data_IF_152848124651
#
_entry.id   IF_152848124651
#
_cell.length_a   1.000
_cell.length_b   1.000
_cell.length_c   1.000
_cell.angle_alpha   90.00
_cell.angle_beta   90.00
_cell.angle_gamma   90.00
#
_symmetry.space_group_name_H-M   'P 1'
#
loop_
_entity.id
_entity.type
_entity.pdbx_description
1 polymer ?
#
# COMPACT_ATOMS: atom_id res chain seq x y z
N UNK A 1 22.20 19.07 4.42
CA UNK A 1 22.30 18.01 3.91
C UNK A 1 23.03 16.92 4.36
N UNK A 2 22.97 15.67 4.56
CA UNK A 2 24.40 14.99 5.89
C UNK A 2 24.20 13.64 5.44
N UNK A 3 25.77 13.05 4.75
CA UNK A 3 26.07 12.12 4.53
C UNK A 3 26.50 11.27 5.16
N UNK A 4 26.08 9.84 5.02
CA UNK A 4 26.99 9.03 6.09
C UNK A 4 27.63 7.55 5.03
N UNK A 5 27.66 6.14 5.47
CA UNK A 5 27.72 5.11 4.44
C UNK A 5 28.15 3.79 4.99
N UNK A 6 27.20 3.05 4.59
CA UNK A 6 26.70 1.95 4.89
C UNK A 6 27.83 0.83 3.78
N UNK A 7 28.18 -0.68 4.35
CA UNK A 7 28.67 -1.11 3.61
C UNK A 7 28.45 -1.57 2.11
N UNK A 8 29.15 -1.03 1.24
CA UNK A 8 28.83 -0.76 -0.49
C UNK A 8 28.11 0.21 -0.70
N UNK A 9 27.64 0.98 0.08
CA UNK A 9 26.95 2.39 -0.66
C UNK A 9 27.25 3.55 0.32
N UNK A 10 27.05 4.57 -0.21
CA UNK A 10 26.39 6.23 0.26
C UNK A 10 25.46 6.62 0.39
N UNK A 11 24.77 7.14 1.18
CA UNK A 11 23.57 7.84 1.98
C UNK A 11 23.69 9.41 2.07
N UNK A 12 22.73 10.07 1.49
CA UNK A 12 22.48 11.47 1.38
C UNK A 12 21.41 11.96 1.80
N UNK A 13 20.85 12.52 3.33
CA UNK A 13 20.37 12.84 3.50
C UNK A 13 19.59 14.00 2.72
N UNK A 14 18.37 14.39 1.83
CA UNK A 14 17.74 15.82 1.47
C UNK A 14 16.74 16.05 2.26
N UNK A 15 16.46 17.36 2.23
CA UNK A 15 14.92 17.87 2.35
C UNK A 15 14.64 18.96 1.72
N UNK A 16 13.43 19.25 1.20
CA UNK A 16 12.47 19.80 0.12
C UNK A 16 11.66 20.57 0.96
N UNK A 17 11.50 22.24 0.87
CA UNK A 17 10.37 22.70 0.98
C UNK A 17 9.39 22.68 -0.34
N UNK A 18 7.95 22.39 -0.03
CA UNK A 18 6.89 22.26 -1.08
C UNK A 18 5.52 22.50 -0.47
N UNK A 19 5.14 23.26 -1.19
CA UNK A 19 3.85 23.69 -1.03
C UNK A 19 2.80 22.60 0.24
N UNK A 20 2.42 22.87 0.62
CA UNK A 20 1.35 21.86 1.12
C UNK A 20 0.10 21.88 0.29
N UNK A 21 -0.61 22.97 -0.17
CA UNK A 21 -1.40 22.92 -1.42
C UNK A 21 -0.84 23.49 -2.55
N UNK A 22 -0.74 22.74 -3.71
CA UNK A 22 0.02 23.14 -4.71
C UNK A 22 -0.61 24.05 -5.81
N UNK A 23 -2.51 24.05 -5.45
CA UNK A 23 -2.81 25.56 -6.23
C UNK A 23 -2.66 26.82 -5.20
N UNK A 24 -2.23 26.69 -4.49
CA UNK A 24 -1.23 28.20 -3.71
C UNK A 24 -0.09 27.96 -3.25
N UNK A 25 0.73 27.88 -4.29
CA UNK A 25 2.36 27.63 -4.23
C UNK A 25 2.91 28.61 -2.71
N UNK A 26 2.37 29.72 -2.85
CA UNK A 26 3.06 30.90 -1.66
C UNK A 26 2.22 30.69 -0.19
N UNK A 27 1.64 29.26 -0.29
CA UNK A 27 0.78 29.39 0.85
C UNK A 27 1.96 28.36 2.38
N UNK A 28 1.01 27.93 2.73
CA UNK A 28 1.85 26.97 3.45
C UNK A 28 2.78 25.47 3.35
N UNK A 29 3.97 25.66 3.77
CA UNK A 29 4.80 24.93 3.16
C UNK A 29 5.25 23.75 4.18
N UNK A 30 5.14 22.19 2.96
CA UNK A 30 5.69 21.56 4.33
C UNK A 30 7.43 21.18 3.83
N UNK A 31 7.67 20.17 4.72
CA UNK A 31 9.23 19.90 4.13
C UNK A 31 8.98 18.10 3.80
N UNK A 32 9.18 17.67 2.67
CA UNK A 32 9.99 16.30 2.16
C UNK A 32 11.06 16.21 2.26
N UNK A 33 11.41 14.70 2.96
CA UNK A 33 12.59 14.02 2.89
C UNK A 33 12.61 13.03 1.94
N UNK A 34 13.98 12.99 1.21
CA UNK A 34 14.31 11.91 0.50
C UNK A 34 15.83 11.19 0.79
N UNK A 35 16.04 10.20 0.73
CA UNK A 35 17.23 9.70 0.88
C UNK A 35 17.88 9.13 -0.55
N UNK A 36 19.31 9.95 -1.12
CA UNK A 36 20.25 9.68 -1.81
C UNK A 36 20.64 8.24 -1.18
N UNK A 37 20.81 7.24 -2.70
CA UNK A 37 21.78 6.01 -2.03
C UNK A 37 21.93 5.80 -3.54
N UNK A 38 23.69 5.57 -3.52
CA UNK A 38 24.80 5.39 -4.30
C UNK A 38 25.62 4.51 -4.20
N UNK A 39 25.99 3.72 -5.37
CA UNK A 39 27.13 2.43 -5.03
C UNK A 39 28.22 3.39 -4.60
N UNK A 40 29.11 2.94 -3.38
CA UNK A 40 30.11 3.92 -2.75
C UNK A 40 31.19 3.56 -3.73
N UNK A 41 31.78 3.09 -4.60
CA UNK A 41 32.68 3.20 -6.04
C UNK A 41 32.20 3.90 -7.25
N UNK A 42 31.09 4.42 -7.11
CA UNK A 42 29.93 5.27 -7.91
C UNK A 42 29.55 6.48 -7.60
N UNK A 43 30.30 7.06 -6.30
CA UNK A 43 29.65 8.46 -5.45
C UNK A 43 29.89 9.24 -6.32
N UNK A 44 31.08 9.77 -7.31
CA UNK A 44 31.36 10.76 -8.31
C UNK A 44 31.10 10.81 -8.94
N UNK A 45 30.53 9.55 -9.40
CA UNK A 45 29.91 9.30 -11.01
C UNK A 45 28.72 9.49 -11.36
N UNK A 46 28.43 10.57 -12.89
CA UNK A 46 27.48 10.48 -13.12
C UNK A 46 25.98 9.91 -13.89
N UNK A 47 25.55 9.61 -12.74
CA UNK A 47 24.17 8.44 -12.84
C UNK A 47 22.98 9.01 -13.81
N UNK A 48 22.63 8.45 -14.36
CA UNK A 48 21.07 8.45 -14.28
C UNK A 48 20.27 8.20 -12.53
N UNK A 49 19.26 9.48 -12.39
CA UNK A 49 18.37 9.13 -11.18
C UNK A 49 17.38 8.05 -11.06
N UNK A 50 17.02 7.33 -10.83
CA UNK A 50 15.88 6.95 -9.78
C UNK A 50 15.05 7.00 -9.12
N UNK A 51 13.92 7.82 -8.84
CA UNK A 51 12.84 7.71 -7.94
C UNK A 51 12.37 6.64 -7.44
N UNK A 52 12.19 6.24 -6.47
CA UNK A 52 11.68 5.43 -5.92
C UNK A 52 10.35 5.36 -5.35
N UNK A 53 8.96 5.12 -5.31
CA UNK A 53 7.61 6.14 -4.71
C UNK A 53 7.12 4.41 -3.88
N UNK A 54 6.97 4.32 -2.86
CA UNK A 54 6.64 3.13 -2.13
C UNK A 54 5.49 2.99 -2.21
N UNK A 55 5.07 2.07 -1.98
CA UNK A 55 3.36 1.46 -1.67
C UNK A 55 2.37 1.91 -0.03
N UNK A 56 1.44 1.93 -0.09
CA UNK A 56 0.97 2.27 0.99
C UNK A 56 -0.69 2.45 0.36
N UNK A 57 -1.59 3.28 0.14
CA UNK A 57 -0.02 4.84 0.79
C UNK A 57 -0.05 4.91 2.59
N UNK A 58 0.77 6.31 2.81
CA UNK A 58 0.86 6.73 3.97
C UNK A 58 2.21 5.96 4.73
N UNK A 59 3.28 5.04 3.87
CA UNK A 59 4.44 4.65 4.02
C UNK A 59 5.93 5.23 4.06
N UNK A 60 6.88 5.81 4.67
CA UNK A 60 7.95 6.07 4.05
C UNK A 60 8.78 4.83 2.73
N UNK A 61 9.32 5.65 2.35
CA UNK A 61 10.69 4.61 1.45
C UNK A 61 11.17 3.66 3.07
N UNK A 62 11.46 2.64 2.70
CA UNK A 62 12.43 1.59 3.79
C UNK A 62 13.80 1.96 3.83
N UNK A 63 14.24 1.79 5.18
CA UNK A 63 15.93 2.20 5.19
C UNK A 63 16.00 1.04 4.48
N UNK A 64 17.35 1.46 4.19
CA UNK A 64 18.40 0.88 3.52
C UNK A 64 19.19 0.08 4.51
N UNK A 65 18.91 -1.13 5.70
CA UNK A 65 19.54 -2.00 6.53
C UNK A 65 21.10 -2.79 5.40
N UNK A 66 20.89 -3.01 4.51
CA UNK A 66 22.20 -3.70 3.98
C UNK A 66 22.03 -3.45 2.17
N UNK A 67 22.19 -4.78 1.22
CA UNK A 67 21.76 -4.48 0.31
C UNK A 67 20.43 -5.64 -0.06
N UNK A 68 19.60 -4.40 -0.15
CA UNK A 68 18.05 -4.69 -0.57
C UNK A 68 18.33 -5.61 -2.19
N UNK A 69 17.76 -6.56 -2.61
CA UNK A 69 18.16 -7.51 -3.88
C UNK A 69 17.93 -6.45 -4.80
N UNK A 70 16.57 -5.69 -4.75
CA UNK A 70 15.86 -4.50 -5.55
C UNK A 70 16.90 -3.48 -5.87
N UNK A 71 17.21 -2.79 -4.59
CA UNK A 71 18.05 -1.76 -4.45
C UNK A 71 19.62 -1.99 -5.34
N UNK A 72 19.99 -3.57 -4.53
CA UNK A 72 21.41 -3.72 -5.66
C UNK A 72 21.37 -3.97 -7.08
N UNK A 73 20.17 -3.94 -7.08
CA UNK A 73 19.93 -4.18 -8.72
C UNK A 73 19.59 -2.84 -9.35
N UNK A 74 19.19 -1.90 -8.60
CA UNK A 74 19.30 -1.04 -9.30
C UNK A 74 20.19 0.46 -8.99
N UNK A 75 21.05 0.05 -8.28
CA UNK A 75 22.52 0.77 -8.17
C UNK A 75 23.49 0.35 -8.83
N UNK A 76 23.43 -0.87 -9.90
CA UNK A 76 24.17 -0.65 -11.06
C UNK A 76 24.38 0.62 -12.01
N UNK A 77 22.98 0.77 -12.10
CA UNK A 77 22.70 1.81 -13.36
C UNK A 77 22.17 3.14 -12.84
N UNK A 78 21.78 3.22 -11.62
CA UNK A 78 21.57 4.29 -11.10
C UNK A 78 21.90 5.01 -9.81
N UNK A 79 21.44 6.19 -9.55
CA UNK A 79 21.42 6.95 -8.55
C UNK A 79 19.96 6.98 -7.49
N UNK A 80 19.63 6.68 -6.81
CA UNK A 80 18.56 6.08 -6.20
C UNK A 80 17.89 6.90 -5.81
N UNK A 81 16.53 7.58 -5.70
CA UNK A 81 16.18 8.49 -4.50
C UNK A 81 14.80 7.57 -3.87
N UNK A 82 15.25 7.26 -2.29
CA UNK A 82 14.15 7.08 -1.84
C UNK A 82 13.42 8.12 -1.27
N UNK A 83 12.39 8.63 -1.77
CA UNK A 83 11.07 9.56 -1.17
C UNK A 83 10.47 8.64 -0.09
N UNK A 84 10.65 10.08 1.10
CA UNK A 84 9.40 9.60 1.97
C UNK A 84 8.15 10.76 1.55
N UNK A 85 6.89 10.14 1.00
CA UNK A 85 6.17 10.74 0.19
C UNK A 85 5.47 11.65 1.40
N UNK A 86 5.17 12.88 0.98
CA UNK A 86 4.56 13.90 1.88
C UNK A 86 4.13 13.20 3.19
N UNK A 87 3.50 13.73 4.07
CA UNK A 87 2.84 13.10 5.57
C UNK A 87 3.75 12.06 6.24
N UNK A 88 4.93 11.14 5.53
CA UNK A 88 5.24 9.89 6.02
C UNK A 88 6.84 10.17 6.13
N UNK A 89 6.93 8.84 6.92
CA UNK A 89 8.52 8.66 7.15
C UNK A 89 8.91 10.38 7.63
N UNK A 90 9.81 10.72 7.53
CA UNK A 90 10.73 11.81 8.07
C UNK A 90 10.28 13.48 7.10
N UNK A 91 9.56 13.20 6.10
CA UNK A 91 8.74 14.07 5.76
C UNK A 91 7.97 14.85 7.09
N UNK A 92 7.45 16.37 6.65
CA UNK A 92 6.30 16.58 7.63
C UNK A 92 5.38 15.86 7.97
N UNK A 93 5.55 15.22 9.32
CA UNK A 93 4.33 14.30 9.58
C UNK A 93 3.00 14.06 9.59
N UNK A 94 2.07 13.66 8.88
CA UNK A 94 0.73 13.52 8.95
C UNK A 94 0.22 12.15 10.29
N UNK A 95 1.09 12.64 11.64
CA UNK A 95 0.28 12.03 12.10
C UNK A 95 -0.47 11.51 12.96
N UNK A 96 -0.48 11.20 14.17
CA UNK A 96 -1.69 10.82 15.34
C UNK A 96 -1.50 12.45 16.25
N UNK A 97 -0.64 12.77 16.56
CA UNK A 97 -0.26 13.95 17.13
C UNK A 97 -0.40 15.54 15.87
N UNK A 98 0.01 15.68 15.33
CA UNK A 98 0.04 16.58 14.23
C UNK A 98 -2.00 16.67 13.63
N UNK A 99 -1.90 15.52 13.19
CA UNK A 99 -3.64 15.68 12.98
C UNK A 99 -4.51 15.86 13.86
N UNK A 100 -4.13 15.20 15.29
CA UNK A 100 -5.13 15.14 16.82
C UNK A 100 -4.91 17.07 16.75
N UNK A 101 -4.08 17.05 17.21
CA UNK A 101 -4.25 18.89 17.42
C UNK A 101 -4.79 19.92 16.09
N UNK A 102 -4.78 19.74 14.71
CA UNK A 102 -5.37 20.29 13.73
C UNK A 102 -6.69 19.91 14.25
N UNK A 103 -7.11 18.93 14.72
CA UNK A 103 -8.99 18.68 14.75
C UNK A 103 -9.52 19.25 16.30
N UNK A 104 -8.35 19.18 17.10
CA UNK A 104 -8.82 19.81 18.55
C UNK A 104 -8.84 21.43 18.01
N UNK A 105 -7.56 22.17 17.25
CA UNK A 105 -8.16 23.56 16.97
C UNK A 105 -9.02 24.13 16.22
N UNK A 106 -9.12 23.37 14.95
CA UNK A 106 -10.05 23.54 13.63
C UNK A 106 -11.00 22.58 13.11
N UNK A 107 -11.51 21.72 13.64
CA UNK A 107 -12.43 20.72 13.51
C UNK A 107 -11.98 19.77 12.53
N UNK A 108 -13.31 18.41 12.38
CA UNK A 108 -13.24 16.92 11.97
C UNK A 108 -12.64 17.69 10.48
N UNK A 109 -13.38 19.13 9.60
CA UNK A 109 -13.69 19.50 8.47
C UNK A 109 -11.97 20.02 8.07
N UNK A 110 -11.53 20.95 8.98
CA UNK A 110 -10.05 21.15 8.63
C UNK A 110 -9.21 20.09 8.57
N UNK A 111 -9.17 18.98 9.47
CA UNK A 111 -8.57 17.74 9.80
C UNK A 111 -8.96 17.15 8.20
N UNK A 112 -10.22 16.87 7.59
CA UNK A 112 -10.61 16.15 5.86
C UNK A 112 -9.89 16.94 4.73
N UNK A 113 -9.96 18.01 5.19
CA UNK A 113 -9.45 19.14 3.97
C UNK A 113 -7.84 19.46 3.92
N UNK A 114 -7.49 19.00 5.23
CA UNK A 114 -5.50 19.04 5.11
C UNK A 114 -5.35 17.38 4.41
N UNK A 115 -5.89 15.94 4.85
CA UNK A 115 -5.97 15.15 4.78
C UNK A 115 -6.07 15.40 2.60
N UNK A 116 -6.75 15.64 2.31
CA UNK A 116 -6.93 15.81 0.20
C UNK A 116 -5.58 16.17 0.15
N UNK A 117 -4.39 16.83 0.59
CA UNK A 117 -3.70 17.04 -0.31
C UNK A 117 -2.06 16.13 -0.09
N UNK A 118 -2.78 14.47 0.80
CA UNK A 118 -2.17 13.44 0.47
C UNK A 118 -1.91 12.79 -0.44
N UNK A 119 -2.61 12.62 -1.44
CA UNK A 119 -3.25 11.91 -2.52
C UNK A 119 -1.96 11.51 -3.96
N UNK A 120 -1.83 10.81 -4.39
CA UNK A 120 -1.03 10.20 -5.34
C UNK A 120 -0.58 11.43 -6.51
N UNK A 121 -1.57 12.79 -6.86
CA UNK A 121 -1.46 14.44 -7.49
C UNK A 121 -0.64 15.37 -6.94
N UNK A 122 -0.95 15.25 -5.67
CA UNK A 122 -0.19 16.10 -4.67
C UNK A 122 1.72 15.69 -4.49
N UNK A 123 1.49 14.25 -4.85
CA UNK A 123 2.91 13.31 -4.34
C UNK A 123 4.21 13.60 -5.56
N UNK A 124 3.16 13.20 -7.08
CA UNK A 124 3.55 13.74 -8.13
C UNK A 124 4.19 15.16 -8.22
N UNK A 125 2.84 16.31 -8.05
CA UNK A 125 3.97 17.62 -7.84
C UNK A 125 5.06 17.79 -7.00
N UNK A 126 5.08 16.95 -6.33
CA UNK A 126 6.35 17.34 -5.18
C UNK A 126 7.45 16.87 -6.08
N UNK A 127 7.55 15.30 -6.60
CA UNK A 127 8.59 14.84 -7.10
C UNK A 127 9.21 15.30 -8.48
N UNK A 128 8.08 16.43 -8.66
CA UNK A 128 8.17 17.23 -10.26
C UNK A 128 8.44 18.69 -9.74
N UNK A 129 9.11 19.16 -8.26
CA UNK A 129 9.89 20.04 -8.07
C UNK A 129 10.95 19.57 -7.14
N UNK A 130 11.21 18.57 -6.35
CA UNK A 130 12.47 17.82 -6.41
C UNK A 130 13.30 17.19 -7.51
N UNK A 131 12.79 17.31 -8.49
CA UNK A 131 13.54 16.67 -9.48
C UNK A 131 14.20 17.90 -10.00
N UNK A 132 13.46 19.26 -10.20
CA UNK A 132 13.84 20.01 -10.92
C UNK A 132 15.00 20.84 -9.89
N UNK A 133 15.00 20.71 -8.36
CA UNK A 133 16.40 21.52 -7.98
C UNK A 133 17.03 20.44 -7.77
N UNK A 134 17.08 18.91 -8.28
CA UNK A 134 18.31 17.66 -7.89
C UNK A 134 19.15 18.29 -9.27
N UNK A 135 18.06 17.88 -10.55
CA UNK A 135 18.80 17.48 -11.54
C UNK A 135 18.22 18.54 -12.83
N UNK A 136 17.11 19.04 -13.15
CA UNK A 136 16.30 19.36 -14.16
C UNK A 136 16.04 18.40 -15.08
N UNK A 137 16.56 17.35 -15.55
CA UNK A 137 16.59 16.50 -16.61
C UNK A 137 15.46 15.39 -16.25
N UNK A 138 14.60 14.78 -17.08
CA UNK A 138 13.91 13.85 -17.08
C UNK A 138 14.39 12.66 -16.04
N UNK A 139 14.04 11.89 -14.80
CA UNK A 139 14.47 10.63 -14.44
C UNK A 139 13.98 9.98 -14.41
N UNK A 140 14.46 8.16 -14.04
CA UNK A 140 13.64 7.16 -14.05
C UNK A 140 12.77 6.80 -13.08
N UNK A 141 11.50 6.08 -13.27
CA UNK A 141 10.86 6.10 -12.01
C UNK A 141 10.04 4.44 -11.63
N UNK A 142 10.73 4.27 -10.58
CA UNK A 142 9.93 2.69 -10.37
C UNK A 142 8.95 3.07 -9.25
N UNK A 143 7.79 2.42 -9.34
CA UNK A 143 6.37 2.37 -8.25
C UNK A 143 6.41 1.50 -7.96
N UNK A 144 6.01 1.19 -6.45
CA UNK A 144 5.74 -0.26 -6.21
C UNK A 144 3.93 -0.43 -5.45
N UNK A 145 3.39 -0.99 -6.29
CA UNK A 145 1.76 -1.28 -5.25
C UNK A 145 1.43 0.34 -5.34
N UNK A 146 0.49 1.02 -4.26
CA UNK A 146 0.48 2.57 -4.67
C UNK A 146 1.26 3.37 -5.45
N UNK A 147 2.60 3.17 -5.32
CA UNK A 147 3.91 4.02 -5.71
C UNK A 147 4.05 3.88 -7.21
N UNK A 148 3.32 2.51 -7.66
CA UNK A 148 3.14 2.42 -9.20
C UNK A 148 1.48 3.02 -9.47
N UNK A 149 0.58 3.19 -9.03
CA UNK A 149 -0.32 3.88 -8.94
C UNK A 149 0.31 5.70 -8.90
N UNK A 150 0.97 5.93 -8.18
CA UNK A 150 1.45 7.40 -8.44
C UNK A 150 2.10 7.33 -9.49
N UNK A 151 3.16 6.53 -9.88
CA UNK A 151 3.64 6.52 -11.52
C UNK A 151 3.11 6.59 -12.61
N UNK A 152 1.39 5.86 -12.59
CA UNK A 152 0.52 6.06 -13.80
C UNK A 152 0.31 7.98 -13.68
N UNK A 153 -0.07 8.37 -12.88
CA UNK A 153 -0.52 9.72 -12.36
C UNK A 153 0.23 10.49 -12.78
N UNK A 154 1.86 10.34 -12.87
CA UNK A 154 2.79 11.01 -13.02
C UNK A 154 2.76 10.79 -14.78
N UNK A 155 2.78 9.94 -15.17
CA UNK A 155 2.72 9.43 -16.84
C UNK A 155 1.18 10.27 -16.88
N UNK A 156 0.61 10.71 -16.59
CA UNK A 156 -0.61 11.68 -16.57
C UNK A 156 -0.45 12.60 -16.61
N UNK A 157 0.44 13.39 -15.93
CA UNK A 157 0.27 14.68 -15.30
C UNK A 157 1.63 15.09 -15.54
N UNK A 158 2.32 14.82 -15.56
CA UNK A 158 3.99 15.47 -15.57
C UNK A 158 4.93 14.21 -16.68
N UNK A 159 4.53 13.35 -17.75
CA UNK A 159 5.34 12.54 -18.27
C UNK A 159 6.86 12.97 -19.40
N UNK A 160 6.86 14.41 -19.57
CA UNK A 160 8.10 15.04 -19.85
C UNK A 160 9.21 15.18 -18.68
N UNK A 161 9.11 14.75 -17.23
CA UNK A 161 9.55 14.58 -15.75
C UNK A 161 10.39 13.31 -15.98
N UNK A 162 9.66 12.52 -16.83
CA UNK A 162 10.02 10.88 -17.08
C UNK A 162 10.77 10.21 -18.16
N UNK A 163 11.78 10.06 -17.57
CA UNK A 163 12.43 9.19 -18.76
C UNK A 163 12.07 7.76 -19.12
N UNK A 164 12.24 7.06 -18.10
CA UNK A 164 11.55 5.35 -17.96
C UNK A 164 10.79 5.09 -16.77
N UNK A 165 9.73 4.47 -17.11
CA UNK A 165 9.40 3.80 -16.24
C UNK A 165 8.91 2.26 -15.65
N UNK A 166 8.96 2.08 -14.45
CA UNK A 166 9.00 0.83 -13.86
C UNK A 166 7.70 0.50 -13.14
N UNK A 167 7.09 -0.51 -13.02
CA UNK A 167 5.86 -0.51 -12.45
C UNK A 167 5.73 -2.23 -11.57
N UNK A 168 5.67 -1.93 -10.14
CA UNK A 168 5.29 -3.68 -9.88
C UNK A 168 4.01 -3.45 -8.58
N UNK A 169 3.27 -4.75 -9.21
CA UNK A 169 1.97 -4.92 -8.88
C UNK A 169 1.36 -3.41 -8.21
N UNK A 170 0.81 -2.61 -8.96
CA UNK A 170 0.78 -0.92 -9.09
C UNK A 170 0.07 -0.39 -10.15
N UNK A 171 -0.59 -1.45 -11.03
CA UNK A 171 -1.19 -0.14 -12.44
C UNK A 171 -2.63 -0.29 -11.62
N UNK A 172 -3.25 0.76 -11.65
CA UNK A 172 -4.54 1.29 -10.98
C UNK A 172 -5.87 1.13 -11.95
N UNK A 173 -6.71 0.92 -11.76
CA UNK A 173 -7.93 1.12 -12.29
C UNK A 173 -8.14 2.32 -12.56
N UNK A 174 -8.82 2.79 -14.18
CA UNK A 174 -8.44 3.97 -14.31
C UNK A 174 -9.63 4.85 -14.22
N UNK A 175 -10.88 3.68 -14.44
CA UNK A 175 -12.03 4.38 -14.15
C UNK A 175 -13.29 3.65 -13.23
N UNK A 176 -12.62 2.40 -13.07
CA UNK A 176 -13.64 1.90 -11.88
C UNK A 176 -13.81 2.43 -10.25
N UNK A 177 -14.67 2.18 -9.55
CA UNK A 177 -14.89 2.88 -8.68
C UNK A 177 -14.51 1.86 -7.77
N UNK A 178 -14.35 2.13 -6.38
CA UNK A 178 -13.92 1.53 -5.44
C UNK A 178 -14.68 0.27 -5.16
N UNK A 179 -16.36 0.64 -5.69
CA UNK A 179 -17.35 -1.02 -5.19
C UNK A 179 -16.35 -1.52 -6.18
N UNK A 180 -16.20 -1.32 -7.28
CA UNK A 180 -15.90 -2.29 -8.29
C UNK A 180 -14.79 -3.04 -8.28
N UNK A 181 -13.68 -2.42 -7.52
CA UNK A 181 -12.24 -2.52 -6.82
C UNK A 181 -12.98 -3.62 -5.89
N UNK A 182 -13.32 -3.34 -4.83
CA UNK A 182 -13.68 -4.73 -3.77
C UNK A 182 -14.63 -5.88 -3.98
N UNK A 183 -15.27 -5.74 -5.25
CA UNK A 183 -16.16 -6.92 -5.84
C UNK A 183 -14.66 -7.68 -6.42
N UNK A 184 -13.88 -7.14 -7.04
CA UNK A 184 -12.73 -8.06 -7.39
C UNK A 184 -12.04 -8.83 -6.35
N UNK A 185 -11.49 -7.72 -5.30
CA UNK A 185 -10.64 -7.94 -4.72
C UNK A 185 -10.81 -8.75 -2.99
N UNK A 186 -12.47 -8.95 -2.91
CA UNK A 186 -13.03 -10.12 -2.17
C UNK A 186 -13.11 -11.75 -3.08
N UNK A 187 -13.39 -11.10 -4.08
CA UNK A 187 -12.91 -12.71 -4.54
C UNK A 187 -11.67 -13.33 -4.80
N UNK A 188 -10.74 -12.29 -5.02
CA UNK A 188 -9.34 -12.91 -4.92
C UNK A 188 -9.19 -13.60 -3.62
N UNK A 189 -9.71 -12.12 -2.20
CA UNK A 189 -9.27 -13.00 -0.91
C UNK A 189 -10.12 -14.11 -0.27
N UNK A 190 -11.33 -14.99 -0.99
CA UNK A 190 -11.68 -15.85 -1.13
C UNK A 190 -10.67 -16.60 -1.40
N UNK A 191 -10.41 -16.83 -2.59
CA UNK A 191 -9.62 -17.99 -3.19
C UNK A 191 -8.23 -17.96 -2.59
N UNK A 192 -7.69 -16.67 -2.10
CA UNK A 192 -6.52 -16.99 -1.09
C UNK A 192 -6.78 -17.72 0.09
N UNK A 193 -7.78 -17.46 0.27
CA UNK A 193 -8.72 -18.23 1.84
C UNK A 193 -8.60 -19.30 1.82
N UNK A 194 -9.03 -20.02 0.52
CA UNK A 194 -9.30 -21.02 0.32
C UNK A 194 -8.01 -21.99 0.07
N UNK A 195 -7.15 -21.56 -1.00
CA UNK A 195 -6.00 -22.07 -0.61
C UNK A 195 -4.59 -21.91 0.05
N UNK A 196 -5.18 -21.25 1.18
CA UNK A 196 -4.19 -20.97 2.53
C UNK A 196 -5.34 -22.39 3.51
N UNK A 197 -6.37 -22.85 3.54
CA UNK A 197 -6.89 -24.03 4.00
C UNK A 197 -6.84 -25.34 3.51
N UNK A 198 -6.53 -25.64 2.20
CA UNK A 198 -6.09 -26.73 1.41
C UNK A 198 -4.62 -26.74 1.47
N UNK A 199 -3.61 -25.85 2.11
CA UNK A 199 -2.29 -26.27 2.45
C UNK A 199 -2.36 -26.45 3.81
N UNK A 200 -3.06 -25.60 4.48
CA UNK A 200 -2.89 -25.92 6.04
C UNK A 200 -4.55 -26.12 6.78
N UNK A 201 -5.40 -27.28 6.88
CA UNK A 201 -6.00 -28.01 6.65
C UNK A 201 -6.94 -27.86 8.20
N UNK A 202 -5.78 -28.00 9.17
CA UNK A 202 -6.28 -27.65 10.73
C UNK A 202 -6.08 -26.47 10.89
N UNK A 203 -6.24 -25.28 10.23
CA UNK A 203 -6.30 -23.80 10.58
C UNK A 203 -7.84 -23.68 10.38
N UNK A 204 -8.08 -24.57 10.14
CA UNK A 204 -9.77 -23.88 9.74
C UNK A 204 -10.33 -24.45 11.45
N UNK A 205 -9.75 -25.42 12.09
CA UNK A 205 -10.61 -25.35 13.62
C UNK A 205 -9.97 -24.47 14.35
N UNK A 206 -8.62 -24.24 13.77
CA UNK A 206 -7.92 -23.20 15.16
C UNK A 206 -8.21 -22.16 14.76
N UNK A 207 -8.49 -20.94 13.73
CA UNK A 207 -9.57 -20.00 13.71
C UNK A 207 -10.77 -19.86 14.30
N UNK A 208 -11.48 -21.06 13.73
CA UNK A 208 -13.01 -20.98 14.61
C UNK A 208 -12.96 -20.99 16.02
N UNK A 209 -11.93 -22.15 17.10
CA UNK A 209 -11.95 -21.65 18.24
C UNK A 209 -11.37 -20.10 18.42
N UNK A 210 -10.35 -19.69 17.77
CA UNK A 210 -10.12 -18.15 18.07
C UNK A 210 -11.76 -17.17 17.83
N UNK A 211 -11.96 -17.33 17.09
CA UNK A 211 -13.28 -16.85 16.27
C UNK A 211 -14.28 -17.23 17.49
N UNK A 212 -14.61 -18.55 17.88
CA UNK A 212 -16.14 -18.85 19.07
C UNK A 212 -15.39 -17.98 20.45
N UNK A 213 -13.95 -18.55 20.98
CA UNK A 213 -13.36 -17.48 22.12
C UNK A 213 -14.39 -16.02 21.66
N UNK A 214 -13.52 -15.05 21.26
CA UNK A 214 -13.76 -14.07 20.27
C UNK A 214 -15.17 -13.20 20.68
N UNK A 215 -15.96 -14.48 20.42
CA UNK A 215 -17.61 -13.92 20.12
C UNK A 215 -17.94 -14.54 21.74
N UNK A 216 -17.77 -14.95 22.63
CA UNK A 216 -17.98 -15.34 24.02
C UNK A 216 -16.84 -14.30 25.08
N UNK A 217 -15.99 -13.70 25.08
CA UNK A 217 -14.99 -13.08 25.58
C UNK A 217 -14.83 -11.55 25.22
N UNK A 218 -14.92 -10.89 26.27
CA UNK A 218 -14.88 -9.31 25.50
C UNK A 218 -12.80 -9.65 25.46
N UNK A 219 -12.12 -9.35 24.73
CA UNK A 219 -10.58 -9.16 24.38
C UNK A 219 -10.31 -8.13 24.36
N UNK A 220 -9.20 -7.82 24.86
CA UNK A 220 -8.18 -6.38 24.83
C UNK A 220 -6.92 -6.76 24.15
N UNK A 221 -6.04 -6.03 23.06
CA UNK A 221 -5.14 -5.80 22.76
C UNK A 221 -4.07 -5.39 23.86
N UNK A 222 -2.98 -5.37 23.84
CA UNK A 222 -2.00 -4.96 24.65
C UNK A 222 -2.11 -3.28 24.64
N UNK A 223 -2.19 -2.51 23.48
CA UNK A 223 -2.47 -1.29 23.53
C UNK A 223 -4.13 -0.82 24.08
N UNK A 224 -4.88 -1.79 24.12
CA UNK A 224 -6.29 -1.63 24.55
C UNK A 224 -7.06 -1.20 23.93
N UNK A 225 -6.64 -1.61 22.09
CA UNK A 225 -7.70 -1.89 20.90
C UNK A 225 -8.56 -2.98 21.26
N UNK A 226 -10.12 -3.18 21.18
CA UNK A 226 -10.73 -4.30 21.15
C UNK A 226 -10.14 -5.55 20.47
N UNK A 227 -10.20 -6.89 20.65
CA UNK A 227 -10.15 -8.04 19.54
C UNK A 227 -11.29 -8.55 19.20
N UNK A 228 -11.91 -8.26 18.55
CA UNK A 228 -13.41 -8.98 17.60
C UNK A 228 -13.38 -9.71 16.62
N UNK A 229 -14.11 -10.56 16.31
CA UNK A 229 -13.77 -11.74 15.22
C UNK A 229 -13.69 -10.70 14.19
N UNK A 230 -14.26 -9.64 13.90
CA UNK A 230 -14.23 -8.93 12.40
C UNK A 230 -12.48 -8.44 12.73
N UNK A 231 -12.01 -7.87 13.95
CA UNK A 231 -10.65 -7.26 13.42
C UNK A 231 -9.95 -8.77 13.38
N UNK A 232 -10.11 -10.20 13.95
CA UNK A 232 -9.07 -11.58 14.08
C UNK A 232 -9.35 -11.66 12.32
N UNK A 233 -10.22 -11.16 11.71
CA UNK A 233 -9.99 -11.95 9.99
C UNK A 233 -9.49 -10.86 9.62
N UNK A 234 -9.41 -9.79 10.22
CA UNK A 234 -8.31 -8.71 9.13
C UNK A 234 -7.14 -8.98 9.09
N UNK A 235 -6.64 -9.88 9.68
CA UNK A 235 -5.08 -10.08 10.09
C UNK A 235 -4.82 -11.44 8.56
N UNK A 236 -5.94 -11.58 7.35
CA UNK A 236 -5.66 -12.12 6.38
C UNK A 236 -5.25 -11.21 5.50
N UNK A 237 -5.16 -9.76 5.65
CA UNK A 237 -4.23 -8.81 5.02
C UNK A 237 -2.96 -9.14 4.61
N UNK A 238 -2.24 -10.34 5.45
CA UNK A 238 -0.62 -11.26 5.08
C UNK A 238 -0.95 -12.08 4.31
N UNK A 239 -1.89 -12.68 3.42
CA UNK A 239 -2.04 -13.57 2.68
C UNK A 239 -1.77 -13.11 0.99
N UNK A 240 -1.19 -11.71 1.07
CA UNK A 240 -1.15 -10.88 -0.38
C UNK A 240 0.49 -11.02 -0.53
N UNK A 241 1.13 -11.43 0.14
CA UNK A 241 2.97 -11.86 0.20
C UNK A 241 3.26 -13.13 -0.19
N UNK A 242 4.88 -13.18 0.02
CA UNK A 242 5.01 -14.38 -0.31
C UNK A 242 4.79 -15.88 0.55
N UNK A 243 5.25 -15.15 2.14
CA UNK A 243 5.38 -15.88 2.66
C UNK A 243 3.56 -15.80 3.74
N UNK A 244 3.08 -14.98 3.65
CA UNK A 244 1.79 -14.75 3.91
C UNK A 244 0.77 -16.16 4.52
N UNK A 245 0.86 -17.06 3.93
CA UNK A 245 0.31 -18.22 3.79
C UNK A 245 0.52 -18.89 5.53
N UNK A 246 2.08 -19.18 5.46
CA UNK A 246 3.05 -19.39 6.15
C UNK A 246 2.49 -18.22 7.26
N UNK A 247 3.01 -17.26 7.32
CA UNK A 247 2.49 -15.90 8.30
C UNK A 247 1.40 -15.94 9.41
N UNK A 248 0.33 -16.46 8.36
CA UNK A 248 -1.45 -16.48 8.97
C UNK A 248 -1.25 -18.06 9.93
N UNK A 249 -0.38 -18.87 9.20
CA UNK A 249 -0.52 -20.59 9.84
C UNK A 249 0.22 -20.40 10.89
N UNK A 250 1.64 -20.13 11.30
CA UNK A 250 2.11 -19.74 12.51
C UNK A 250 1.46 -18.32 13.41
N UNK A 251 0.67 -17.77 12.86
CA UNK A 251 0.04 -17.04 13.99
C UNK A 251 -1.28 -18.48 14.64
N UNK A 252 -1.85 -18.86 13.80
CA UNK A 252 -2.72 -19.68 14.50
C UNK A 252 -2.06 -21.25 15.34
N UNK A 253 -1.03 -21.37 15.18
CA UNK A 253 -0.29 -22.71 15.67
C UNK A 253 -1.07 -22.55 16.85
N UNK A 254 -0.26 -22.04 17.82
CA UNK A 254 -0.59 -21.46 19.05
C UNK A 254 -0.68 -20.40 19.87
N UNK A 255 -2.25 -20.10 19.51
CA UNK A 255 -3.30 -19.08 19.87
C UNK A 255 -3.76 -18.96 21.48
N UNK A 256 -3.32 -20.15 22.51
CA UNK A 256 -4.11 -19.93 23.59
C UNK A 256 -2.80 -20.78 24.63
N UNK A 257 -2.95 -20.13 25.71
CA UNK A 257 -2.15 -20.52 26.92
C UNK A 257 -2.98 -21.08 28.21
N UNK A 258 -3.24 -22.28 28.03
CA UNK A 258 -4.42 -22.67 28.47
C UNK A 258 -6.07 -22.62 28.57
N UNK A 259 -6.72 -21.93 29.02
CA UNK A 259 -8.22 -21.39 28.66
C UNK A 259 -8.24 -19.71 28.10
N UNK A 260 -7.45 -19.29 28.08
CA UNK A 260 -6.92 -18.36 27.61
C UNK A 260 -5.84 -17.45 25.98
N UNK A 261 -6.08 -16.66 25.27
CA UNK A 261 -5.87 -16.31 24.66
C UNK A 261 -4.38 -15.96 24.63
N UNK A 262 -2.87 -16.56 24.23
CA UNK A 262 -1.52 -16.05 24.93
C UNK A 262 -1.38 -14.39 24.20
N UNK A 263 -0.30 -14.44 25.50
CA UNK A 263 0.21 -12.94 25.15
C UNK A 263 0.77 -12.72 24.49
N UNK A 264 1.53 -13.58 23.44
CA UNK A 264 2.21 -13.82 22.11
C UNK A 264 1.63 -13.70 21.39
N UNK A 265 0.11 -14.04 21.03
CA UNK A 265 -0.53 -14.60 20.27
C UNK A 265 -1.30 -12.63 20.38
N UNK A 266 -2.13 -12.25 21.21
CA UNK A 266 -2.14 -11.01 21.56
C UNK A 266 -1.39 -9.64 21.03
N UNK A 267 0.13 -10.24 21.43
CA UNK A 267 0.77 -8.96 20.76
C UNK A 267 1.20 -9.04 19.15
N UNK A 268 1.03 -9.96 18.74
CA UNK A 268 1.33 -10.54 16.92
C UNK A 268 -0.09 -9.64 16.44
N UNK A 269 -1.32 -10.08 17.00
CA UNK A 269 -2.47 -9.43 16.41
C UNK A 269 -2.07 -7.77 16.52
N UNK A 270 -2.07 -7.54 17.79
CA UNK A 270 -1.26 -6.19 17.91
C UNK A 270 -0.48 -5.70 16.75
N UNK A 271 0.60 -5.84 16.35
CA UNK A 271 1.32 -6.09 15.33
C UNK A 271 0.81 -5.58 14.01
N UNK A 272 -0.21 -6.79 13.58
CA UNK A 272 -1.12 -6.76 12.00
C UNK A 272 -1.51 -5.73 12.37
N UNK A 273 -2.84 -5.22 13.57
CA UNK A 273 -3.52 -4.60 13.24
C UNK A 273 -4.03 -3.07 13.25
N UNK A 274 -2.14 -2.75 14.03
CA UNK A 274 -2.11 -1.08 14.63
C UNK A 274 -1.70 -0.64 13.46
N UNK A 275 -1.98 1.16 12.83
CA UNK A 275 -2.17 1.76 12.11
C UNK A 275 -1.43 2.81 12.65
N UNK A 276 -0.51 2.84 14.10
CA UNK A 276 0.27 3.60 14.66
C UNK A 276 1.56 3.90 13.68
N UNK A 277 1.98 3.23 12.89
CA UNK A 277 3.24 3.32 11.45
C UNK A 277 2.95 4.48 10.88
N UNK A 278 1.45 3.52 9.98
CA UNK A 278 1.06 4.72 8.62
C UNK A 278 -0.27 5.06 9.07
N UNK A 279 -0.53 6.14 10.38
CA UNK A 279 -2.22 6.52 9.77
C UNK A 279 -3.27 7.27 8.41
N UNK A 280 -2.21 7.53 7.70
CA UNK A 280 -2.61 7.52 6.73
C UNK A 280 -2.68 6.29 5.67
N UNK A 281 -2.41 5.10 5.69
CA UNK A 281 -2.65 4.13 4.85
C UNK A 281 -4.37 3.74 5.47
N UNK A 282 -5.07 4.10 6.61
CA UNK A 282 -6.75 3.98 6.88
C UNK A 282 -7.21 4.86 6.59
N UNK A 283 -6.64 6.29 6.50
CA UNK A 283 -7.36 8.07 6.08
C UNK A 283 -7.61 7.87 4.76
N UNK A 284 -6.58 7.29 4.16
CA UNK A 284 -6.50 7.48 2.52
C UNK A 284 -6.66 6.04 1.51
N UNK A 285 -6.96 5.05 2.18
CA UNK A 285 -6.48 4.01 1.28
C UNK A 285 -8.22 3.76 0.30
N UNK A 286 -9.30 4.03 0.60
CA UNK A 286 -10.45 4.49 -0.16
C UNK A 286 -10.29 5.96 -1.30
N UNK A 287 -9.62 6.85 -0.83
CA UNK A 287 -9.79 7.80 -1.05
C UNK A 287 -8.66 7.95 -2.27
N UNK A 288 -7.71 6.90 -2.01
CA UNK A 288 -7.16 7.09 -3.23
C UNK A 288 -7.40 6.35 -4.64
N UNK A 289 -8.49 5.46 -4.58
CA UNK A 289 -9.64 4.90 -5.91
C UNK A 289 -10.33 5.93 -5.70
N UNK A 290 -10.46 7.64 -5.57
CA UNK A 290 -11.67 8.06 -5.66
C UNK A 290 -11.26 9.45 -6.65
N UNK A 291 -12.39 9.28 -7.71
CA UNK A 291 -12.32 10.03 -8.72
C UNK A 291 -13.52 11.02 -9.46
N UNK A 292 -13.79 11.78 -8.69
CA UNK A 292 -15.19 12.65 -9.02
C UNK A 292 -16.23 11.67 -8.10
N UNK A 293 -16.50 11.01 -7.45
CA UNK A 293 -17.19 10.00 -6.45
C UNK A 293 -17.06 10.00 -5.35
N UNK A 294 -17.94 9.87 -4.20
CA UNK A 294 -17.65 9.46 -2.66
C UNK A 294 -17.61 8.09 -2.87
N UNK A 295 -16.21 7.25 -1.73
CA UNK A 295 -16.27 6.03 -1.72
C UNK A 295 -17.46 5.01 -0.34
N UNK A 296 -18.32 6.12 0.45
CA UNK A 296 -18.93 5.70 1.21
C UNK A 296 -18.49 4.07 2.08
N UNK A 297 -17.52 4.35 2.50
CA UNK A 297 -17.27 2.91 3.05
C UNK A 297 -17.11 1.65 2.27
N UNK A 298 -16.78 1.64 0.75
CA UNK A 298 -16.92 0.58 0.07
C UNK A 298 -16.83 -0.43 0.33
N UNK A 299 -15.66 -1.06 1.32
CA UNK A 299 -15.22 -2.08 1.95
C UNK A 299 -16.17 -2.98 2.63
N UNK A 300 -16.57 -1.72 3.46
CA UNK A 300 -18.03 -2.32 4.28
C UNK A 300 -19.43 -2.86 3.72
N UNK A 301 -19.43 -1.92 2.61
CA UNK A 301 -20.91 -2.22 1.87
C UNK A 301 -21.05 -3.78 1.39
N UNK A 302 -19.73 -3.67 0.52
CA UNK A 302 -19.53 -4.53 -0.49
C UNK A 302 -19.14 -6.03 0.22
N UNK A 303 -18.82 -5.98 1.14
CA UNK A 303 -18.11 -7.05 2.06
C UNK A 303 -19.71 -7.56 2.64
N UNK A 304 -21.34 -7.36 2.39
CA UNK A 304 -22.22 -7.89 2.47
C UNK A 304 -22.87 -8.65 1.24
N UNK A 305 -22.23 -8.33 -0.25
CA UNK A 305 -22.13 -9.11 -1.41
C UNK A 305 -21.55 -10.73 -1.33
N UNK A 306 -20.91 -10.71 -0.06
CA UNK A 306 -20.12 -11.44 0.10
C UNK A 306 -20.29 -12.79 1.03
N UNK A 307 -20.77 -13.49 1.63
CA UNK A 307 -21.73 -14.44 2.68
C UNK A 307 -20.40 -14.80 3.15
N UNK A 308 -19.58 -15.09 2.68
CA UNK A 308 -18.66 -16.38 3.08
C UNK A 308 -17.67 -15.92 4.26
N UNK A 309 -17.70 -13.89 4.09
CA UNK A 309 -16.57 -13.21 5.17
C UNK A 309 -17.65 -12.86 6.54
N UNK A 310 -19.00 -13.67 6.53
CA UNK A 310 -19.43 -13.44 7.63
C UNK A 310 -19.35 -14.45 8.59
N UNK A 311 -18.88 -14.02 9.71
CA UNK A 311 -18.58 -14.71 10.35
C UNK A 311 -19.35 -15.99 11.06
N UNK A 312 -20.80 -15.49 11.50
CA UNK A 312 -21.94 -16.22 11.54
C UNK A 312 -22.30 -17.24 10.43
N UNK A 313 -21.86 -17.47 9.05
CA UNK A 313 -21.72 -18.49 8.10
C UNK A 313 -21.73 -19.76 8.28
N UNK A 314 -22.05 -20.94 8.57
CA UNK A 314 -21.75 -22.24 8.84
C UNK A 314 -21.68 -22.73 7.12
N UNK A 315 -20.57 -23.28 7.23
CA UNK A 315 -20.27 -24.62 5.30
C UNK A 315 -20.49 -23.93 3.96
N UNK A 316 -19.37 -23.29 4.05
CA UNK A 316 -19.29 -22.96 2.54
C UNK A 316 -18.64 -24.69 1.83
N UNK A 317 -19.34 -25.42 0.87
CA UNK A 317 -19.36 -26.39 -0.32
C UNK A 317 -18.27 -26.05 -0.25
N UNK A 318 -17.15 -27.39 0.22
CA UNK A 318 -15.89 -27.63 -0.37
C UNK A 318 -14.90 -28.01 0.49
N UNK A 319 -15.11 -26.79 1.83
CA UNK A 319 -13.89 -27.00 2.59
C UNK A 319 -14.46 -27.10 4.19
N UNK A 320 -14.07 -28.14 4.77
CA UNK A 320 -14.68 -28.94 5.95
C UNK A 320 -13.32 -29.29 7.00
N UNK A 321 -13.41 -28.23 8.18
CA UNK A 321 -12.69 -29.02 9.53
C UNK A 321 -12.11 -30.27 9.93
N UNK A 322 -11.82 -30.29 10.23
CA UNK A 322 -11.26 -32.07 10.76
C UNK A 322 -12.48 -32.77 11.58
N UNK A 323 -13.96 -31.70 12.16
CA UNK A 323 -14.75 -31.96 12.80
C UNK A 323 -16.06 -31.60 12.06
N UNK A 324 -15.84 -31.46 10.56
CA UNK A 324 -16.93 -30.47 9.96
C UNK A 324 -16.91 -28.63 10.17
N UNK A 325 -16.49 -28.57 10.62
CA UNK A 325 -16.60 -27.09 11.17
C UNK A 325 -16.43 -26.43 10.07
N UNK A 326 -17.42 -25.14 9.67
CA UNK A 326 -17.24 -24.04 8.51
C UNK A 326 -15.90 -22.96 9.16
N UNK A 327 -15.40 -23.33 7.33
CA UNK A 327 -13.78 -22.18 7.92
C UNK A 327 -13.98 -20.58 8.07
N UNK A 328 -13.87 -20.19 8.79
CA UNK A 328 -13.15 -18.54 8.75
C UNK A 328 -12.87 -18.12 8.31
N UNK A 329 -13.62 -17.20 7.00
CA UNK A 329 -13.11 -16.46 5.64
C UNK A 329 -12.23 -15.17 6.42
N UNK A 330 -10.90 -15.11 6.39
CA UNK A 330 -9.60 -13.71 6.78
C UNK A 330 -9.85 -12.95 5.76
N UNK A 331 -10.54 -11.62 5.83
CA UNK A 331 -10.16 -10.09 4.84
C UNK A 331 -8.77 -10.03 4.61
N UNK A 332 -8.93 -8.97 3.75
CA UNK A 332 -7.41 -8.61 2.72
C UNK A 332 -7.53 -7.60 3.53
N UNK A 333 -6.83 -6.37 2.51
CA UNK A 333 -6.09 -5.08 2.26
C UNK A 333 -8.06 -4.45 2.30
N UNK A 334 -8.76 -4.34 2.63
CA UNK A 334 -9.66 -3.48 3.46
C UNK A 334 -9.96 -2.68 4.95
N UNK A 335 -10.42 -1.41 4.07
CA UNK A 335 -10.70 -0.21 5.45
C UNK A 335 -12.06 0.02 6.13
N UNK A 336 -12.37 -0.41 7.27
CA UNK A 336 -13.50 -0.06 7.75
C UNK A 336 -13.79 0.71 8.79
N UNK A 337 -14.83 0.95 8.83
CA UNK A 337 -14.91 2.31 9.35
C UNK A 337 -14.96 2.31 11.29
N UNK A 338 -15.11 0.34 11.75
CA UNK A 338 -14.84 0.40 12.81
C UNK A 338 -13.87 0.19 13.26
N UNK A 339 -12.51 -0.16 12.29
CA UNK A 339 -11.11 0.03 12.34
C UNK A 339 -10.46 1.35 12.92
N UNK A 340 -11.36 2.52 12.89
CA UNK A 340 -10.73 4.08 13.08
C UNK A 340 -11.93 3.72 14.28
N UNK A 341 -12.83 3.27 14.94
CA UNK A 341 -13.14 3.67 15.91
C UNK A 341 -12.27 2.42 17.02
N UNK A 342 -11.92 1.57 16.88
CA UNK A 342 -11.22 0.25 17.31
C UNK A 342 -9.97 0.89 17.95
N UNK A 343 -8.90 1.42 17.14
CA UNK A 343 -7.22 1.97 17.11
C UNK A 343 -7.26 3.23 18.34
N UNK A 344 -6.32 3.11 18.83
CA UNK A 344 -6.35 4.24 19.68
C UNK A 344 -5.79 5.37 19.38
N UNK A 345 -5.04 4.80 17.70
CA UNK A 345 -4.42 5.99 17.45
C UNK A 345 -5.18 6.72 16.22
N UNK A 346 -6.23 5.90 15.42
CA UNK A 346 -7.34 6.77 14.58
C UNK A 346 -8.55 7.14 15.24
N UNK A 347 -8.81 6.78 16.57
CA UNK A 347 -9.93 7.48 16.72
C UNK A 347 -10.35 8.63 16.95
N UNK A 348 -9.01 9.84 16.94
CA UNK A 348 -9.43 10.99 16.76
C UNK A 348 -9.74 11.46 15.33
N UNK A 349 -9.56 10.75 14.88
CA UNK A 349 -9.94 10.76 12.80
C UNK A 349 -11.33 10.52 12.44
N UNK A 350 -12.07 9.87 13.33
CA UNK A 350 -13.32 9.17 13.36
C UNK A 350 -14.08 10.21 12.38
N UNK A 351 -14.73 11.26 12.39
CA UNK A 351 -15.36 12.42 11.84
C UNK A 351 -14.88 12.53 10.80
N UNK A 352 -12.95 12.88 10.62
CA UNK A 352 -12.41 13.37 9.33
C UNK A 352 -12.31 12.31 8.44
N UNK A 353 -12.28 11.10 8.58
CA UNK A 353 -12.86 9.97 8.10
C UNK A 353 -14.21 9.89 7.27
N UNK A 354 -15.18 9.93 8.62
CA UNK A 354 -16.84 10.41 7.11
C UNK A 354 -16.40 11.26 6.43
N UNK A 355 -15.94 12.66 6.80
CA UNK A 355 -16.11 13.66 5.83
C UNK A 355 -14.90 12.95 4.44
N UNK A 356 -14.28 12.55 4.52
CA UNK A 356 -13.65 12.16 3.50
C UNK A 356 -13.82 10.69 2.61
N UNK A 357 -14.77 10.03 3.42
CA UNK A 357 -15.77 8.66 2.77
C UNK A 357 -16.96 9.64 1.71
N UNK A 358 -17.81 10.62 2.36
CA UNK A 358 -18.51 11.10 1.78
C UNK A 358 -18.05 12.01 0.83
N UNK A 359 -16.86 13.00 0.58
CA UNK A 359 -16.57 13.57 -0.40
C UNK A 359 -17.13 12.84 -2.16
N UNK A 360 -17.54 14.10 -2.40
CA UNK A 360 -17.74 13.43 -4.19
C UNK A 360 -16.65 13.95 -5.18
N UNK A 361 -15.97 15.27 -4.71
CA UNK A 361 -15.47 16.34 -5.66
C UNK A 361 -14.06 15.98 -6.07
N UNK A 362 -13.68 14.35 -5.26
CA UNK A 362 -12.11 14.56 -6.19
C UNK A 362 -11.87 14.71 -7.10
N UNK A 363 -10.57 15.20 -7.34
CA UNK A 363 -9.75 15.57 -8.71
C UNK A 363 -9.37 13.95 -9.04
N UNK A 364 -9.22 14.14 -10.61
CA UNK A 364 -8.94 12.98 -11.42
C UNK A 364 -7.63 12.76 -10.75
N UNK A 365 -7.00 11.26 -11.11
CA UNK A 365 -5.80 10.66 -10.94
C UNK A 365 -4.93 10.30 -12.18
N UNK A 366 -5.51 10.30 -12.98
CA UNK A 366 -5.43 9.75 -14.18
C UNK A 366 -6.17 10.26 -15.68
N UNK A 367 -5.20 10.78 -16.84
CA UNK A 367 -5.90 11.22 -17.66
C UNK A 367 -5.85 10.17 -18.43
N UNK A 368 -6.78 9.70 -19.64
CA UNK A 368 -6.74 8.32 -20.07
C UNK A 368 -6.32 8.61 -21.67
N UNK A 369 -6.56 10.05 -22.35
CA UNK A 369 -6.09 10.26 -23.50
C UNK A 369 -4.62 10.78 -23.41
N UNK A 370 -4.34 11.35 -22.54
CA UNK A 370 -2.48 11.44 -22.13
C UNK A 370 -1.89 10.16 -22.55
N UNK A 371 -2.51 9.14 -21.26
CA UNK A 371 -1.80 7.82 -21.17
C UNK A 371 -2.01 6.85 -22.50
N UNK A 372 -3.03 7.55 -23.68
CA UNK A 372 -3.06 6.78 -25.08
C UNK A 372 -2.10 7.65 -25.60
N UNK A 373 -1.74 8.53 -25.59
CA UNK A 373 -0.56 8.78 -26.48
C UNK A 373 0.51 8.74 -25.57
N UNK A 374 0.79 8.09 -24.72
CA UNK A 374 1.92 8.18 -24.40
C UNK A 374 3.31 8.03 -25.03
N UNK A 375 4.39 8.57 -24.67
CA UNK A 375 5.52 8.05 -25.55
C UNK A 375 7.11 7.62 -24.25
N UNK A 376 6.89 7.60 -22.99
CA UNK A 376 7.69 7.60 -22.38
C UNK A 376 7.60 5.79 -22.30
N UNK A 377 9.10 5.07 -22.36
CA UNK A 377 9.04 3.51 -22.28
C UNK A 377 9.05 3.33 -20.81
N UNK A 378 7.88 2.37 -21.03
CA UNK A 378 7.71 1.94 -19.86
C UNK A 378 7.35 0.13 -19.49
N UNK A 379 7.62 -0.31 -18.49
CA UNK A 379 7.30 -2.10 -18.20
C UNK A 379 6.57 -2.07 -17.07
N UNK A 380 5.93 -3.06 -17.05
CA UNK A 380 4.83 -3.38 -15.71
C UNK A 380 5.17 -4.70 -15.46
N UNK A 381 5.46 -5.47 -14.27
CA UNK A 381 5.11 -6.57 -13.46
C UNK A 381 3.82 -6.80 -13.13
N UNK A 382 2.78 -7.44 -13.38
CA UNK A 382 1.73 -8.03 -12.88
C UNK A 382 1.48 -8.93 -12.47
N UNK A 383 0.97 -9.52 -11.32
CA UNK A 383 1.15 -10.72 -10.18
C UNK A 383 0.13 -11.28 -10.50
N UNK A 384 -0.29 -12.40 -11.10
CA UNK A 384 -1.08 -13.09 -11.53
C UNK A 384 -2.36 -13.32 -10.20
N UNK A 385 -1.86 -13.43 -9.06
CA UNK A 385 -2.98 -14.07 -7.83
C UNK A 385 -2.85 -12.66 -6.85
N UNK A 386 -2.48 -11.58 -7.33
CA UNK A 386 -2.47 -10.08 -6.53
C UNK A 386 -4.72 -10.20 -5.72
N UNK A 387 -3.75 -10.02 -4.73
CA UNK A 387 -5.13 -9.25 -3.87
C UNK A 387 -5.29 -8.17 -3.70
N UNK A 388 -4.63 -7.51 -3.47
CA UNK A 388 -4.15 -6.27 -3.42
C UNK A 388 -5.00 -5.18 -4.74
N UNK A 389 -4.05 -5.64 -5.72
CA UNK A 389 -4.05 -4.40 -7.33
C UNK A 389 -4.47 -6.21 -7.94
N UNK A 390 -5.84 -5.64 -8.55
CA UNK A 390 -6.66 -6.63 -9.51
C UNK A 390 -5.63 -7.02 -10.56
N UNK A 391 -5.34 -7.75 -10.93
CA UNK A 391 -5.09 -8.33 -12.18
C UNK A 391 -5.88 -8.06 -13.51
N UNK A 392 -7.08 -7.94 -13.67
CA UNK A 392 -8.00 -7.22 -14.51
C UNK A 392 -7.72 -5.81 -14.70
N UNK A 393 -7.97 -5.17 -13.77
CA UNK A 393 -7.83 -3.97 -14.09
C UNK A 393 -6.48 -3.38 -14.32
N UNK A 394 -5.58 -4.44 -13.85
CA UNK A 394 -4.45 -3.96 -13.86
C UNK A 394 -4.21 -3.97 -15.35
N UNK A 395 -4.76 -5.06 -16.10
CA UNK A 395 -4.52 -5.74 -17.85
C UNK A 395 -5.41 -4.39 -18.41
N UNK A 396 -6.10 -3.79 -17.83
CA UNK A 396 -6.71 -3.05 -18.57
C UNK A 396 -6.42 -1.39 -18.69
N UNK A 397 -5.76 -1.02 -17.56
CA UNK A 397 -4.56 0.27 -18.04
C UNK A 397 -3.36 -0.05 -18.11
N UNK A 398 -3.16 -0.90 -18.43
CA UNK A 398 -1.65 -1.45 -19.43
C UNK A 398 -2.02 -1.48 -21.09
N UNK A 399 -3.39 -1.79 -21.17
CA UNK A 399 -3.35 -1.51 -22.38
C UNK A 399 -4.25 -0.29 -23.33
N UNK A 400 -4.66 0.63 -22.27
CA UNK A 400 -4.86 2.22 -22.22
C UNK A 400 -3.43 3.03 -22.04
N UNK A 401 -2.16 2.11 -21.66
CA UNK A 401 -0.90 3.13 -21.82
C UNK A 401 -0.47 2.74 -23.47
N UNK A 402 -0.06 3.53 -24.03
CA UNK A 402 0.51 3.44 -25.16
C UNK A 402 1.94 2.72 -24.93
N UNK A 403 2.34 2.12 -25.42
CA UNK A 403 3.68 1.41 -25.35
C UNK A 403 4.54 1.14 -23.99
N UNK A 404 3.32 0.52 -22.75
CA UNK A 404 3.41 0.06 -21.73
C UNK A 404 3.45 -1.46 -22.53
N UNK A 405 4.49 -1.55 -21.90
CA UNK A 405 5.19 -3.90 -22.15
C UNK A 405 4.94 -4.08 -20.60
N UNK A 406 4.10 -5.40 -20.98
CA UNK A 406 3.78 -5.82 -19.75
C UNK A 406 3.98 -7.49 -19.53
N UNK A 407 4.49 -7.78 -18.05
CA UNK A 407 4.86 -8.97 -17.72
C UNK A 407 4.33 -9.52 -16.83
N UNK A 408 3.00 -10.29 -16.80
CA UNK A 408 2.27 -11.57 -15.84
C UNK A 408 2.60 -12.57 -15.81
N UNK A 409 2.85 -12.64 -14.31
CA UNK A 409 3.74 -13.83 -13.91
C UNK A 409 2.95 -14.44 -12.77
N UNK A 410 2.73 -15.45 -12.26
CA UNK A 410 2.53 -16.48 -11.05
C UNK A 410 3.60 -16.80 -10.24
N UNK A 411 4.98 -16.58 -10.75
CA UNK A 411 6.09 -16.67 -9.49
C UNK A 411 5.88 -15.71 -8.31
N UNK A 412 5.41 -14.58 -8.29
CA UNK A 412 5.31 -13.95 -7.33
C UNK A 412 3.92 -13.59 -6.69
N UNK A 413 4.16 -13.14 -5.48
CA UNK A 413 2.79 -12.21 -4.98
C UNK A 413 3.15 -10.72 -4.97
N UNK A 414 2.38 -10.10 -4.33
CA UNK A 414 2.60 -8.79 -4.32
C UNK A 414 4.13 -7.96 -4.13
N UNK A 415 4.70 -8.60 -2.93
CA UNK A 415 5.82 -8.38 -2.91
C UNK A 415 7.25 -8.66 -3.59
N UNK A 416 6.86 -9.20 -4.84
CA UNK A 416 7.69 -10.06 -5.86
C UNK A 416 8.92 -8.90 -6.16
N UNK A 417 8.76 -7.50 -5.98
CA UNK A 417 9.89 -6.63 -5.92
C UNK A 417 10.89 -6.89 -5.17
N UNK A 418 10.28 -7.42 -3.66
CA UNK A 418 11.55 -7.42 -2.78
C UNK A 418 12.16 -9.15 -2.50
N UNK A 419 11.19 -9.71 -2.81
CA UNK A 419 11.49 -10.96 -2.63
C UNK A 419 12.47 -11.86 -4.08
N UNK A 420 12.47 -10.90 -5.03
CA UNK A 420 12.67 -11.82 -6.16
C UNK A 420 14.17 -11.56 -6.29
N UNK A 421 15.09 -11.49 -5.38
CA UNK A 421 16.64 -11.09 -5.03
C UNK A 421 17.02 -10.28 -6.83
N UNK A 422 16.02 -8.77 -7.13
CA UNK A 422 16.14 -7.62 -8.02
C UNK A 422 15.88 -8.56 -9.37
N UNK A 423 15.41 -9.67 -9.43
CA UNK A 423 14.96 -10.32 -11.05
C UNK A 423 13.58 -9.32 -11.54
N UNK A 424 12.96 -8.85 -10.71
CA UNK A 424 11.68 -8.52 -11.28
C UNK A 424 11.91 -7.27 -11.66
N UNK A 425 12.96 -6.30 -10.82
CA UNK A 425 13.17 -5.33 -11.62
C UNK A 425 14.32 -5.36 -12.89
N UNK A 426 15.25 -6.06 -12.89
CA UNK A 426 16.18 -6.20 -13.58
C UNK A 426 15.48 -6.74 -14.94
N UNK A 427 14.01 -7.95 -15.00
CA UNK A 427 13.82 -8.04 -15.96
C UNK A 427 12.68 -6.81 -16.85
N UNK A 428 11.96 -5.98 -15.93
CA UNK A 428 11.76 -4.73 -16.39
C UNK A 428 12.64 -3.79 -16.89
N UNK A 429 13.67 -3.20 -16.22
CA UNK A 429 14.73 -2.34 -17.49
C UNK A 429 15.24 -3.13 -18.27
N UNK A 430 15.50 -4.61 -19.02
CA UNK A 430 15.52 -5.50 -19.97
C UNK A 430 14.24 -5.23 -21.12
N UNK A 431 13.30 -5.17 -20.44
CA UNK A 431 12.13 -4.54 -21.21
C UNK A 431 12.33 -3.60 -21.82
N UNK A 432 12.38 -2.40 -21.04
CA UNK A 432 12.39 -0.88 -21.31
C UNK A 432 13.66 -1.24 -22.42
N UNK A 433 14.82 -1.99 -22.40
CA UNK A 433 16.03 -1.45 -23.12
C UNK A 433 15.59 -2.42 -24.32
N UNK A 434 14.84 -3.39 -24.59
CA UNK A 434 14.65 -3.46 -25.87
C UNK A 434 15.72 -5.01 -25.46
N UNK A 435 16.10 -5.73 -24.86
CA UNK A 435 16.96 -6.46 -24.35
C UNK A 435 16.53 -8.27 -23.94
N UNK A 436 15.33 -7.93 -24.14
CA UNK A 436 14.11 -9.43 -24.16
C UNK A 436 12.76 -8.87 -24.27
#
# INVERSE_FOLDING_TARGET
MTSFRHPGTVLTDRFFAVPLDHQRPDGEQIEVFAREVVAAGQADADLPWLLFLQGGPGFGAQRPVGREAWLNRALKDYRVLLLDQRGTGRSSPANRKTLARLGEQLGAQAQADYLTHFRADSIVLDAELIRRELTGDPWSVLGQSFGGMCAVTYLSFAPHGIREAFITGGLPALTATADDIYRRTYRTVAAKNAAHYERYPQDVDQARLVADYLDGHEVRLPDGAPLTVPAFQSAGGVLGGADGSHALHYLLEDPFAGEELSDSFLYAMMNQLSFARGPLYALLHEPSYAQGCATRWAAQRIRAEFAEFDPAVSGLDGVQGVEGSAPLYFTGEMIYPWMIDADPVLRPFRKAADILAERDDWPPLYDPARLAANDVPAAAAVYYHDMYVDREFSMQTARAIRGLQTWVTSEYEHDGLRVSDGAVLDRLIGMVRGNI
#
